data_IF_438698068468
#
_entry.id   IF_438698068468
#
_cell.length_a   1.000
_cell.length_b   1.000
_cell.length_c   1.000
_cell.angle_alpha   90.00
_cell.angle_beta   90.00
_cell.angle_gamma   90.00
#
_symmetry.space_group_name_H-M   'P 1'
#
loop_
_entity.id
_entity.type
_entity.pdbx_description
1 polymer ?
#
# COMPACT_ATOMS: atom_id res chain seq x y z
N UNK A 1 -26.22 12.76 65.06
CA UNK A 1 -25.66 13.67 64.03
C UNK A 1 -24.95 13.20 63.51
N UNK A 2 -23.92 12.42 64.52
CA UNK A 2 -22.84 11.32 63.08
C UNK A 2 -23.42 10.13 62.19
N UNK A 3 -24.60 9.47 62.63
CA UNK A 3 -25.36 8.70 61.67
C UNK A 3 -25.78 9.39 60.45
N UNK A 4 -26.45 11.05 60.62
CA UNK A 4 -26.95 11.48 59.69
C UNK A 4 -25.72 12.02 58.80
N UNK A 5 -24.69 12.42 59.26
CA UNK A 5 -23.45 13.05 57.75
C UNK A 5 -23.04 11.47 57.47
N UNK A 6 -23.09 10.68 58.07
CA UNK A 6 -22.43 9.28 57.72
C UNK A 6 -23.12 8.80 56.17
N UNK A 7 -24.42 8.94 56.23
CA UNK A 7 -25.48 8.85 55.49
C UNK A 7 -25.59 9.61 54.27
N UNK A 8 -25.30 10.73 54.35
CA UNK A 8 -25.41 12.04 53.33
C UNK A 8 -24.09 11.98 52.60
N UNK A 9 -22.70 11.77 53.62
CA UNK A 9 -21.93 11.15 52.84
C UNK A 9 -20.92 10.00 52.06
N UNK A 10 -21.99 9.17 52.46
CA UNK A 10 -22.48 7.53 51.04
C UNK A 10 -23.18 7.87 50.46
N UNK A 11 -24.57 8.81 50.36
CA UNK A 11 -25.01 9.06 49.13
C UNK A 11 -24.58 10.14 48.60
N UNK A 12 -23.39 10.67 48.43
CA UNK A 12 -22.93 11.81 47.73
C UNK A 12 -21.86 10.73 46.81
N UNK A 13 -20.81 10.17 47.53
CA UNK A 13 -19.74 8.92 47.46
C UNK A 13 -20.54 8.16 46.07
N UNK A 14 -22.10 7.56 46.16
CA UNK A 14 -22.29 6.57 45.63
C UNK A 14 -23.39 7.59 44.15
N UNK A 15 -23.40 8.79 44.16
CA UNK A 15 -23.98 9.19 43.18
C UNK A 15 -22.75 9.64 42.61
N UNK A 16 -21.27 10.47 42.70
CA UNK A 16 -20.40 10.63 42.93
C UNK A 16 -19.79 9.55 41.23
N UNK A 17 -20.04 8.30 42.15
CA UNK A 17 -19.49 7.15 41.23
C UNK A 17 -20.23 6.72 39.99
N UNK A 18 -21.50 6.56 40.10
CA UNK A 18 -22.76 6.39 38.90
C UNK A 18 -22.58 7.29 38.15
N UNK A 19 -22.32 8.96 38.13
CA UNK A 19 -21.85 9.84 37.20
C UNK A 19 -20.79 9.30 36.86
N UNK A 20 -19.15 9.35 37.38
CA UNK A 20 -18.72 8.60 36.89
C UNK A 20 -18.72 7.44 35.93
N UNK A 21 -19.42 6.41 35.90
CA UNK A 21 -19.82 5.22 34.91
C UNK A 21 -20.09 5.40 33.97
N UNK A 22 -21.37 7.04 33.89
CA UNK A 22 -21.90 7.07 33.31
C UNK A 22 -21.24 7.96 32.31
N UNK A 23 -20.30 8.49 33.00
CA UNK A 23 -19.35 9.43 32.19
C UNK A 23 -18.49 8.43 31.32
N UNK A 24 -18.22 7.51 32.26
CA UNK A 24 -16.99 6.56 31.45
C UNK A 24 -17.61 5.82 30.27
N UNK A 25 -18.78 5.02 30.83
CA UNK A 25 -19.56 4.24 29.47
C UNK A 25 -20.01 5.22 27.96
N UNK A 26 -20.41 6.25 28.28
CA UNK A 26 -20.48 7.38 26.90
C UNK A 26 -19.19 7.66 26.23
N UNK A 27 -18.42 8.32 27.03
CA UNK A 27 -17.26 8.15 26.29
C UNK A 27 -16.33 7.07 25.90
N UNK A 28 -16.46 6.25 26.41
CA UNK A 28 -15.91 4.59 25.36
C UNK A 28 -17.01 4.37 24.43
N UNK A 29 -18.64 4.23 24.28
CA UNK A 29 -19.11 4.12 23.60
C UNK A 29 -19.04 5.01 22.34
N UNK A 30 -18.58 6.75 22.89
CA UNK A 30 -18.13 7.41 21.55
C UNK A 30 -16.86 7.17 20.84
N UNK A 31 -15.74 6.67 21.72
CA UNK A 31 -14.63 6.47 21.46
C UNK A 31 -14.35 5.03 20.19
N UNK A 32 -15.34 4.14 20.79
CA UNK A 32 -15.62 3.04 19.71
C UNK A 32 -16.34 3.18 18.49
N UNK A 33 -17.64 4.40 18.76
CA UNK A 33 -18.38 4.68 17.64
C UNK A 33 -17.79 5.75 16.46
N UNK A 34 -17.11 6.56 16.80
CA UNK A 34 -16.00 7.34 16.25
C UNK A 34 -15.17 6.54 15.17
N UNK A 35 -14.38 5.76 16.46
CA UNK A 35 -13.28 4.58 15.80
C UNK A 35 -13.78 3.49 14.70
N UNK A 36 -14.63 3.08 14.86
CA UNK A 36 -15.63 2.70 13.84
C UNK A 36 -15.90 3.23 12.70
N UNK A 37 -16.97 4.39 12.71
CA UNK A 37 -16.82 5.36 11.54
C UNK A 37 -15.36 5.62 10.75
N UNK A 38 -14.34 5.56 11.63
CA UNK A 38 -13.10 6.10 10.70
C UNK A 38 -12.94 4.84 9.87
N UNK A 39 -12.50 4.58 10.37
CA UNK A 39 -11.66 2.76 10.25
C UNK A 39 -12.79 2.35 9.40
N UNK A 40 -13.90 2.49 9.05
CA UNK A 40 -14.62 1.57 8.32
C UNK A 40 -14.38 2.52 7.09
N UNK A 41 -14.72 3.48 6.74
CA UNK A 41 -14.64 4.59 5.94
C UNK A 41 -13.11 4.73 4.83
N UNK A 42 -11.82 4.26 5.88
CA UNK A 42 -10.58 4.25 5.81
C UNK A 42 -10.03 2.90 5.12
N UNK A 43 -10.67 2.07 5.89
CA UNK A 43 -10.02 0.45 5.78
C UNK A 43 -11.03 -0.78 4.52
N UNK A 44 -12.36 0.05 4.50
CA UNK A 44 -12.89 -0.96 3.18
C UNK A 44 -12.86 -0.54 1.55
N UNK A 45 -12.58 -1.82 1.19
CA UNK A 45 -12.06 -2.40 -0.11
C UNK A 45 -13.51 -2.37 -0.99
N UNK A 46 -13.50 -2.24 -2.21
CA UNK A 46 -14.20 -2.73 -3.44
C UNK A 46 -13.68 -3.96 -4.09
N UNK A 47 -13.95 -4.95 -4.26
CA UNK A 47 -13.80 -5.78 -5.18
C UNK A 47 -13.73 -5.99 -6.28
N UNK A 48 -13.19 -6.10 -7.37
CA UNK A 48 -12.68 -6.53 -8.89
C UNK A 48 -12.51 -5.28 -9.31
N UNK A 49 -12.11 -4.94 -10.58
CA UNK A 49 -11.43 -4.08 -11.39
C UNK A 49 -12.09 -2.58 -11.40
N UNK A 50 -13.63 -2.54 -10.93
CA UNK A 50 -13.96 -1.53 -11.82
C UNK A 50 -14.35 -1.06 -12.92
N UNK A 51 -13.93 0.17 -13.85
CA UNK A 51 -14.01 0.33 -14.69
C UNK A 51 -12.41 0.18 -15.99
N UNK A 52 -11.47 -0.49 -15.10
CA UNK A 52 -10.89 -0.92 -15.75
C UNK A 52 -10.65 -2.67 -15.78
N UNK A 53 -11.71 -3.67 -15.92
CA UNK A 53 -12.29 -5.07 -15.95
C UNK A 53 -11.98 -5.13 -16.84
N UNK A 54 -11.91 -4.82 -18.21
CA UNK A 54 -10.92 -4.72 -19.69
C UNK A 54 -9.47 -4.92 -19.63
N UNK A 55 -9.00 -4.14 -18.86
CA UNK A 55 -7.41 -4.04 -19.05
C UNK A 55 -6.89 -5.37 -18.39
N UNK A 56 -5.61 -5.95 -19.87
CA UNK A 56 -5.16 -7.02 -19.59
C UNK A 56 -3.84 -6.56 -20.12
N UNK A 57 -2.21 -7.03 -20.22
CA UNK A 57 -1.18 -6.98 -20.21
C UNK A 57 -0.85 -6.37 -21.75
N UNK A 58 -1.58 -7.34 -22.76
CA UNK A 58 -1.98 -7.33 -23.97
C UNK A 58 -2.86 -6.44 -24.40
N UNK A 59 -3.50 -5.71 -23.66
CA UNK A 59 -4.75 -4.80 -24.73
C UNK A 59 -5.15 -3.96 -23.22
N UNK A 60 -4.53 -2.98 -22.57
CA UNK A 60 -5.47 -1.98 -21.50
C UNK A 60 -5.32 -0.20 -22.50
N UNK A 61 -6.05 0.00 -21.45
CA UNK A 61 -6.54 1.88 -21.47
C UNK A 61 -6.53 2.59 -20.72
N UNK A 62 -5.69 3.87 -20.27
CA UNK A 62 -6.13 4.70 -19.39
C UNK A 62 -8.02 4.66 -18.88
N UNK A 63 -9.05 4.37 -19.56
CA UNK A 63 -10.06 4.89 -20.25
C UNK A 63 -10.26 6.37 -20.27
N UNK A 64 -11.69 6.73 -20.98
CA UNK A 64 -12.01 8.48 -20.98
C UNK A 64 -13.05 8.26 -19.47
N UNK A 65 -13.68 7.79 -19.06
CA UNK A 65 -14.27 7.79 -17.27
C UNK A 65 -13.17 7.79 -16.56
N UNK A 66 -12.11 8.28 -16.28
CA UNK A 66 -10.76 8.17 -15.11
C UNK A 66 -11.38 9.00 -14.26
N UNK A 67 -12.27 10.46 -14.73
CA UNK A 67 -12.92 11.56 -13.88
C UNK A 67 -13.67 10.87 -12.61
N UNK A 68 -14.58 9.82 -13.32
CA UNK A 68 -15.46 9.72 -12.47
C UNK A 68 -15.40 8.49 -10.96
N UNK A 69 -14.04 8.54 -11.01
CA UNK A 69 -13.24 7.39 -9.87
C UNK A 69 -12.41 7.86 -9.12
N UNK A 70 -11.93 9.27 -9.39
CA UNK A 70 -11.34 10.26 -8.65
C UNK A 70 -11.70 10.58 -7.08
N UNK A 71 -11.85 9.74 -5.92
CA UNK A 71 -12.35 9.90 -4.75
C UNK A 71 -11.82 11.18 -4.26
N UNK A 72 -10.74 12.23 -5.16
CA UNK A 72 -9.65 13.03 -4.09
C UNK A 72 -10.07 14.19 -4.57
N UNK A 73 -10.81 14.54 -5.41
CA UNK A 73 -10.37 15.98 -6.09
C UNK A 73 -9.17 16.79 -7.04
N UNK A 74 -8.46 15.97 -7.50
CA UNK A 74 -7.58 15.87 -8.47
C UNK A 74 -7.36 16.87 -9.05
N UNK A 75 -6.47 17.74 -9.29
CA UNK A 75 -6.51 18.82 -10.43
C UNK A 75 -6.72 18.52 -11.75
N UNK A 76 -7.58 19.55 -13.07
CA UNK A 76 -7.77 18.69 -14.06
C UNK A 76 -6.72 18.97 -14.89
N UNK A 77 -5.44 19.24 -14.85
CA UNK A 77 -4.16 19.21 -15.26
C UNK A 77 -3.90 17.19 -15.14
N UNK A 78 -4.07 17.03 -13.77
CA UNK A 78 -3.36 15.94 -13.53
C UNK A 78 -4.44 14.82 -13.93
N UNK A 79 -5.43 14.78 -13.77
CA UNK A 79 -7.12 14.61 -14.38
C UNK A 79 -6.32 13.67 -16.18
N UNK A 80 -6.37 15.03 -16.99
CA UNK A 80 -5.89 14.86 -18.59
C UNK A 80 -4.43 14.68 -18.72
N UNK A 81 -3.55 14.33 -17.93
CA UNK A 81 -2.24 14.01 -18.09
C UNK A 81 -2.58 12.45 -18.00
N UNK A 82 -3.17 11.84 -17.12
CA UNK A 82 -3.18 10.30 -17.20
C UNK A 82 -4.20 10.24 -18.20
N UNK A 83 -5.59 10.43 -18.35
CA UNK A 83 -6.52 10.01 -18.87
C UNK A 83 -6.15 10.24 -20.87
N UNK A 84 -4.87 11.15 -21.27
CA UNK A 84 -4.63 11.80 -22.60
C UNK A 84 -3.44 10.96 -22.38
N UNK A 85 -2.64 9.90 -22.11
CA UNK A 85 -1.63 9.46 -21.99
C UNK A 85 -1.46 8.49 -23.12
N UNK A 86 -0.79 8.69 -24.17
CA UNK A 86 -0.69 7.36 -25.10
C UNK A 86 -0.35 5.96 -24.80
N UNK A 87 -0.91 5.10 -24.73
CA UNK A 87 -0.58 3.64 -24.58
C UNK A 87 -0.53 2.40 -25.14
N UNK A 88 -0.94 3.23 -26.63
CA UNK A 88 -1.19 2.34 -27.65
C UNK A 88 0.24 1.80 -28.25
N UNK A 89 1.49 1.93 -27.74
CA UNK A 89 2.87 0.87 -28.03
C UNK A 89 3.20 0.57 -26.80
N UNK A 90 2.54 0.54 -25.78
CA UNK A 90 2.63 -0.24 -24.10
C UNK A 90 2.44 -1.52 -23.76
N UNK A 91 1.90 -1.98 -24.61
CA UNK A 91 1.20 -3.28 -24.93
C UNK A 91 2.10 -4.10 -24.68
N UNK A 92 1.84 -5.55 -23.57
CA UNK A 92 3.11 -6.76 -23.67
C UNK A 92 2.51 -7.84 -24.95
N UNK A 93 3.37 -7.95 -25.57
CA UNK A 93 3.47 -9.22 -26.52
C UNK A 93 2.64 -10.94 -26.28
N UNK A 94 2.86 -10.84 -24.83
CA UNK A 94 2.29 -11.89 -24.09
C UNK A 94 2.19 -11.81 -22.51
N UNK A 95 1.62 -12.32 -21.79
CA UNK A 95 1.13 -12.71 -20.65
C UNK A 95 0.93 -14.19 -20.31
N UNK A 96 1.17 -15.00 -18.93
CA UNK A 96 0.77 -16.01 -18.48
C UNK A 96 -0.50 -15.53 -17.00
N UNK A 97 -1.49 -15.82 -17.03
CA UNK A 97 -2.60 -15.92 -16.09
C UNK A 97 -1.98 -16.84 -14.92
N UNK A 98 -1.86 -16.87 -13.88
CA UNK A 98 -1.34 -17.36 -12.70
C UNK A 98 -1.61 -17.21 -11.57
N UNK A 99 -1.77 -18.42 -10.86
CA UNK A 99 -2.92 -18.55 -9.20
C UNK A 99 -1.95 -18.96 -8.29
N UNK A 100 -1.43 -18.48 -7.21
CA UNK A 100 -1.04 -18.61 -5.88
C UNK A 100 -1.33 -18.52 -4.96
N UNK A 101 -0.51 -19.15 -3.75
CA UNK A 101 -1.17 -19.03 -2.74
C UNK A 101 -0.71 -17.96 -1.69
N UNK A 102 -1.25 -17.43 -0.83
CA UNK A 102 -0.50 -16.32 0.45
C UNK A 102 0.85 -17.72 1.21
N UNK A 103 2.00 -16.93 1.57
CA UNK A 103 2.90 -17.73 2.42
C UNK A 103 2.12 -18.10 3.85
N UNK A 104 2.07 -19.09 4.05
CA UNK A 104 1.21 -19.69 4.96
C UNK A 104 -0.27 -20.12 4.99
N UNK A 105 -1.04 -19.88 3.91
CA UNK A 105 -2.25 -20.05 4.01
C UNK A 105 -2.88 -20.46 2.86
N UNK A 106 -2.90 -21.54 2.73
CA UNK A 106 -3.30 -22.64 0.72
C UNK A 106 -4.94 -22.49 1.25
N UNK A 107 -5.34 -21.80 1.53
CA UNK A 107 -6.48 -21.75 1.65
C UNK A 107 -7.73 -20.31 0.80
N UNK A 108 -6.57 -19.58 0.40
CA UNK A 108 -6.92 -18.22 -0.48
C UNK A 108 -5.75 -18.75 -1.47
N UNK A 109 -6.78 -18.06 -2.88
CA UNK A 109 -6.32 -17.81 -4.12
C UNK A 109 -6.03 -16.83 -4.74
N UNK A 110 -4.65 -16.21 -4.83
CA UNK A 110 -4.13 -14.94 -5.33
C UNK A 110 -4.11 -15.45 -6.86
N UNK A 111 -4.91 -13.77 -8.03
CA UNK A 111 -4.37 -13.96 -9.33
C UNK A 111 -3.65 -13.10 -9.61
N UNK A 112 -2.60 -13.27 -10.69
CA UNK A 112 -1.58 -12.26 -11.08
C UNK A 112 -1.17 -12.61 -12.69
N UNK A 113 -0.62 -11.97 -13.45
CA UNK A 113 -0.05 -11.66 -14.45
C UNK A 113 1.47 -11.96 -14.30
N UNK A 114 1.82 -12.95 -15.10
CA UNK A 114 3.25 -12.95 -15.30
C UNK A 114 3.53 -12.59 -16.87
N UNK A 115 4.58 -11.89 -17.02
CA UNK A 115 5.34 -11.48 -18.38
C UNK A 115 7.06 -11.85 -18.36
N UNK A 116 7.18 -12.50 -19.09
CA UNK A 116 8.42 -12.89 -19.34
C UNK A 116 9.07 -12.45 -20.30
N UNK A 117 9.86 -11.92 -20.86
CA UNK A 117 10.47 -11.28 -21.77
C UNK A 117 11.77 -11.91 -22.07
N UNK A 118 12.53 -12.70 -21.03
CA UNK A 118 13.82 -13.47 -20.91
C UNK A 118 14.05 -13.93 -19.80
N UNK A 119 14.14 -15.84 -20.04
CA UNK A 119 14.08 -16.59 -19.10
C UNK A 119 15.28 -16.32 -17.87
N UNK A 120 16.16 -15.88 -18.30
CA UNK A 120 17.43 -15.37 -17.50
C UNK A 120 17.43 -13.65 -17.00
N UNK A 121 16.29 -13.41 -17.37
CA UNK A 121 15.99 -11.62 -16.94
C UNK A 121 15.60 -11.62 -15.45
N UNK A 122 15.82 -10.88 -14.30
CA UNK A 122 15.45 -10.31 -13.36
C UNK A 122 14.08 -10.26 -13.46
N UNK A 123 13.67 -10.67 -12.36
CA UNK A 123 11.78 -9.93 -11.94
C UNK A 123 11.48 -9.17 -11.04
N UNK A 124 10.30 -8.48 -11.35
CA UNK A 124 9.66 -7.52 -10.32
C UNK A 124 8.27 -7.94 -10.20
N UNK A 125 8.36 -8.06 -8.46
CA UNK A 125 7.07 -8.50 -8.18
C UNK A 125 6.10 -7.16 -7.78
N UNK A 126 4.90 -6.87 -8.86
CA UNK A 126 4.63 -5.39 -8.33
C UNK A 126 3.21 -5.61 -7.07
N UNK A 127 3.06 -4.35 -6.68
CA UNK A 127 1.85 -4.37 -6.08
C UNK A 127 1.15 -2.92 -6.24
N UNK A 128 -0.46 -3.34 -6.10
CA UNK A 128 -1.39 -1.95 -6.36
C UNK A 128 -1.29 -1.52 -4.63
N UNK A 129 -2.00 0.19 -5.25
CA UNK A 129 -2.36 0.70 -4.11
C UNK A 129 -3.96 0.34 -3.66
N UNK A 130 -4.73 0.61 -3.02
CA UNK A 130 -5.86 0.66 -2.47
C UNK A 130 -6.80 2.16 -2.92
N UNK A 131 -8.24 2.11 -2.22
CA UNK A 131 -8.84 1.62 -2.18
C UNK A 131 -9.44 0.68 -3.19
N UNK A 132 -9.72 0.63 -4.55
CA UNK A 132 -10.14 -0.04 -5.05
C UNK A 132 -9.20 -0.31 -6.71
N UNK A 133 -10.09 -0.96 -7.42
CA UNK A 133 -9.01 -2.14 -8.08
C UNK A 133 -7.91 -2.99 -7.55
N UNK A 134 -7.27 -3.65 -8.92
CA UNK A 134 -6.20 -3.79 -8.00
C UNK A 134 -4.55 -4.26 -9.58
N UNK A 135 -4.81 -5.56 -9.76
CA UNK A 135 -3.34 -5.47 -11.15
C UNK A 135 -3.58 -4.81 -12.54
N UNK A 136 -5.02 -4.32 -12.57
CA UNK A 136 -5.60 -3.77 -13.87
C UNK A 136 -5.55 -2.64 -13.91
N UNK A 137 -5.48 -1.78 -12.61
CA UNK A 137 -5.12 -0.46 -12.82
C UNK A 137 -4.31 0.33 -13.80
N UNK A 138 -4.12 0.99 -14.39
CA UNK A 138 -3.44 1.51 -15.51
C UNK A 138 -1.75 2.21 -15.53
N UNK A 139 -1.79 2.43 -14.24
CA UNK A 139 -0.33 2.73 -13.66
C UNK A 139 0.59 1.94 -12.89
N UNK A 140 -0.47 0.05 -12.90
CA UNK A 140 -0.41 -0.59 -12.61
C UNK A 140 1.04 -1.77 -13.96
N UNK A 141 -0.08 -1.78 -15.05
CA UNK A 141 0.20 -1.89 -16.52
C UNK A 141 1.83 -1.01 -17.24
N UNK A 142 1.19 0.32 -17.30
CA UNK A 142 2.52 0.89 -17.37
C UNK A 142 4.07 0.74 -16.75
N UNK A 143 3.87 0.40 -15.24
CA UNK A 143 5.10 -0.13 -14.52
C UNK A 143 5.38 -1.41 -15.37
N UNK A 144 4.58 -1.59 -15.29
CA UNK A 144 4.77 -3.56 -16.23
C UNK A 144 5.21 -3.21 -17.56
N UNK A 145 4.86 -2.44 -18.67
CA UNK A 145 5.58 -2.07 -19.55
C UNK A 145 6.70 -1.45 -19.42
N UNK A 146 6.90 -0.56 -18.86
CA UNK A 146 8.37 0.03 -18.52
C UNK A 146 9.13 -1.14 -17.97
N UNK A 147 9.33 -1.92 -17.35
CA UNK A 147 9.84 -3.01 -16.82
C UNK A 147 10.11 -3.99 -18.12
N UNK A 148 8.92 -4.74 -17.97
CA UNK A 148 9.06 -5.07 -19.83
C UNK A 148 10.24 -4.81 -20.99
N UNK A 149 9.68 -3.40 -21.43
CA UNK A 149 10.73 -3.18 -22.42
C UNK A 149 12.08 -2.99 -22.02
N UNK A 150 12.25 -2.44 -20.61
CA UNK A 150 13.63 -2.35 -19.82
C UNK A 150 14.67 -4.17 -19.88
N UNK A 151 13.30 -5.39 -20.53
CA UNK A 151 14.15 -6.26 -20.35
C UNK A 151 14.26 -7.16 -19.21
N UNK A 152 13.26 -6.78 -18.28
CA UNK A 152 12.81 -7.26 -17.27
C UNK A 152 11.53 -7.93 -16.99
N UNK A 153 11.58 -9.22 -16.14
CA UNK A 153 10.28 -10.16 -15.98
C UNK A 153 9.60 -9.73 -15.12
N UNK A 154 8.30 -9.25 -14.92
CA UNK A 154 7.43 -9.01 -14.02
C UNK A 154 6.29 -9.66 -13.40
N UNK A 155 5.70 -9.79 -12.41
CA UNK A 155 4.89 -10.50 -11.45
C UNK A 155 3.82 -9.17 -11.27
N UNK A 156 2.93 -9.14 -11.58
CA UNK A 156 1.62 -8.12 -11.50
C UNK A 156 0.64 -9.01 -10.84
N UNK A 157 0.05 -9.00 -9.32
CA UNK A 157 -1.39 -9.56 -8.98
C UNK A 157 -1.97 -8.59 -8.45
N UNK A 158 -3.00 -9.62 -7.75
CA UNK A 158 -4.49 -8.91 -6.99
C UNK A 158 -3.85 -8.96 -5.61
N UNK A 159 -3.99 -8.20 -4.93
CA UNK A 159 -4.12 -8.72 -2.93
C UNK A 159 -5.20 -9.41 -2.76
N UNK A 160 -5.14 -10.25 -1.93
CA UNK A 160 -6.24 -10.54 -1.50
C UNK A 160 -7.54 -9.54 -1.32
N UNK A 161 -8.62 -10.12 -0.97
CA UNK A 161 -9.89 -8.70 -1.31
C UNK A 161 -10.15 -8.04 -2.69
N UNK A 162 -8.92 -8.28 -3.81
CA UNK A 162 -8.95 -7.40 -4.53
C UNK A 162 -8.76 -7.87 -6.23
N UNK A 163 -9.30 -7.56 -6.89
CA UNK A 163 -9.37 -7.61 -8.39
C UNK A 163 -10.40 -9.24 -8.42
N UNK A 164 -9.23 -10.03 -8.89
CA UNK A 164 -9.64 -11.52 -9.29
C UNK A 164 -9.10 -12.61 -7.92
N UNK A 165 -8.91 -12.16 -7.40
CA UNK A 165 -8.42 -12.69 -5.71
C UNK A 165 -9.22 -13.21 -5.04
N UNK A 166 -9.26 -14.14 -3.98
CA UNK A 166 -10.16 -14.39 -3.26
C UNK A 166 -10.80 -13.62 -2.15
N UNK A 167 -11.92 -13.25 -2.17
CA UNK A 167 -12.89 -12.08 -0.89
C UNK A 167 -12.38 -12.75 0.04
N UNK A 168 -11.66 -12.43 1.48
CA UNK A 168 -11.79 -13.10 2.84
C UNK A 168 -12.53 -12.36 3.62
N UNK A 169 -13.20 -10.29 3.51
CA UNK A 169 -13.31 -9.98 4.20
C UNK A 169 -13.28 -8.60 3.42
N UNK A 170 -13.96 -7.56 3.93
CA UNK A 170 -14.56 -6.48 3.12
C UNK A 170 -13.42 -5.40 3.71
N UNK A 171 -12.14 -5.59 4.26
CA UNK A 171 -11.15 -4.59 5.06
C UNK A 171 -9.63 -5.08 4.31
N UNK A 172 -8.90 -3.57 4.38
CA UNK A 172 -7.45 -4.20 3.91
C UNK A 172 -6.50 -3.64 5.02
N UNK A 173 -5.81 -4.40 5.54
CA UNK A 173 -5.20 -4.87 6.88
C UNK A 173 -3.75 -3.67 7.00
N UNK A 174 -3.82 -3.09 5.93
CA UNK A 174 -2.36 -1.61 5.45
C UNK A 174 -1.31 -2.37 5.70
N UNK A 175 -1.35 -3.86 4.98
CA UNK A 175 -0.08 -4.44 4.67
C UNK A 175 0.72 -5.37 5.80
N UNK A 176 -0.60 -5.26 7.39
CA UNK A 176 0.23 -6.20 8.16
C UNK A 176 -0.73 -7.54 8.06
N UNK A 177 -1.39 -7.85 6.95
CA UNK A 177 -1.61 -9.61 6.65
C UNK A 177 -1.24 -9.82 5.51
N UNK A 178 -1.43 -8.76 4.59
CA UNK A 178 -1.14 -8.78 2.65
C UNK A 178 0.45 -8.71 2.46
N UNK A 179 1.14 -8.41 3.44
CA UNK A 179 2.82 -8.96 3.17
C UNK A 179 2.79 -10.68 2.65
N UNK A 180 2.00 -11.80 3.53
CA UNK A 180 2.43 -12.77 3.47
C UNK A 180 1.75 -13.07 1.67
N UNK A 181 0.72 -12.23 1.06
CA UNK A 181 0.35 -12.18 -0.18
C UNK A 181 1.60 -12.29 -1.21
N UNK A 182 2.55 -11.02 -0.91
CA UNK A 182 3.33 -10.48 -1.26
C UNK A 182 5.01 -11.73 -1.45
N UNK A 183 5.08 -12.25 -0.17
CA UNK A 183 5.69 -13.53 0.29
C UNK A 183 5.43 -14.89 -0.41
N UNK A 184 3.56 -14.98 -0.51
CA UNK A 184 3.34 -16.04 -1.65
C UNK A 184 3.79 -15.37 -2.90
N UNK A 185 3.81 -14.71 -3.79
CA UNK A 185 4.55 -14.44 -5.03
C UNK A 185 5.77 -14.62 -5.23
N UNK A 186 6.95 -14.74 -4.06
CA UNK A 186 7.93 -14.64 -4.18
C UNK A 186 8.44 -15.85 -3.71
N UNK A 187 7.30 -16.94 -3.23
CA UNK A 187 7.23 -18.28 -3.35
C UNK A 187 7.30 -19.05 -4.46
N UNK A 188 6.22 -18.42 -4.85
CA UNK A 188 5.62 -18.67 -6.22
C UNK A 188 6.75 -18.46 -7.53
N UNK A 189 7.42 -17.47 -7.85
CA UNK A 189 8.64 -16.69 -8.49
C UNK A 189 9.65 -18.26 -8.29
N UNK A 190 10.54 -18.74 -6.81
CA UNK A 190 11.39 -19.75 -6.96
C UNK A 190 11.29 -20.72 -6.83
N UNK A 191 9.70 -21.48 -6.53
CA UNK A 191 9.10 -22.43 -6.81
C UNK A 191 8.75 -23.27 -8.21
N UNK A 192 8.26 -22.19 -9.38
CA UNK A 192 7.52 -22.19 -10.42
C UNK A 192 8.43 -21.88 -11.20
N UNK A 193 9.35 -20.50 -11.11
CA UNK A 193 10.05 -20.11 -12.24
C UNK A 193 11.79 -20.70 -12.15
N UNK A 194 12.16 -20.71 -10.90
CA UNK A 194 12.88 -21.25 -9.83
C UNK A 194 14.21 -20.50 -10.20
N UNK A 195 13.68 -19.15 -10.11
CA UNK A 195 14.59 -17.62 -9.33
C UNK A 195 15.11 -18.17 -8.32
N UNK A 196 16.59 -17.31 -8.18
CA UNK A 196 17.68 -17.29 -7.35
C UNK A 196 17.20 -15.90 -6.41
N UNK A 197 17.78 -16.22 -4.92
CA UNK A 197 17.51 -15.28 -4.12
C UNK A 197 18.64 -14.00 -4.48
N UNK A 198 18.00 -13.00 -4.75
CA UNK A 198 18.80 -11.46 -5.55
C UNK A 198 17.94 -11.11 -6.68
N UNK A 199 17.70 -12.48 -7.67
CA UNK A 199 16.98 -12.18 -9.05
C UNK A 199 15.24 -11.54 -8.42
N UNK A 200 14.94 -11.82 -7.69
CA UNK A 200 13.65 -10.73 -7.32
C UNK A 200 13.41 -9.70 -6.91
N UNK A 201 12.94 -8.58 -7.45
CA UNK A 201 13.05 -7.18 -6.98
C UNK A 201 11.44 -6.95 -6.33
N UNK A 202 10.73 -5.73 -6.00
CA UNK A 202 9.48 -5.78 -5.51
C UNK A 202 9.51 -3.86 -5.98
N UNK A 203 8.17 -3.75 -6.30
CA UNK A 203 8.21 -2.81 -6.24
C UNK A 203 6.36 -1.73 -6.35
N UNK A 204 6.09 -1.35 -5.47
CA UNK A 204 4.75 -0.98 -4.66
C UNK A 204 4.11 0.81 -4.92
N UNK A 205 3.45 0.66 -5.18
CA UNK A 205 2.59 1.98 -5.20
C UNK A 205 1.76 2.55 -3.55
N UNK A 206 2.02 3.82 -2.88
CA UNK A 206 0.60 3.89 -2.01
C UNK A 206 0.31 3.19 -1.44
N UNK A 207 -0.58 1.84 -1.30
CA UNK A 207 -0.05 0.96 0.06
C UNK A 207 0.84 0.12 0.38
N UNK A 208 2.38 0.50 -0.13
CA UNK A 208 3.72 0.09 -0.67
C UNK A 208 3.96 -0.84 1.25
N UNK A 209 3.30 -0.59 2.07
CA UNK A 209 3.71 -0.61 3.50
C UNK A 209 3.78 -2.01 3.40
N UNK A 210 2.53 -3.05 2.88
CA UNK A 210 2.97 -4.41 2.90
C UNK A 210 4.32 -5.01 2.22
N UNK A 211 4.96 -4.30 1.20
CA UNK A 211 6.23 -4.56 -0.11
C UNK A 211 7.27 -4.18 0.96
N UNK A 212 7.20 -2.94 1.98
CA UNK A 212 8.29 -2.51 2.93
C UNK A 212 8.38 -3.78 3.76
N UNK A 213 7.46 -4.19 4.55
CA UNK A 213 7.31 -5.34 5.54
C UNK A 213 7.74 -6.84 4.91
N UNK A 214 7.31 -7.02 3.61
CA UNK A 214 7.42 -8.55 2.82
C UNK A 214 9.29 -8.35 2.73
N UNK A 215 9.91 -7.03 2.68
CA UNK A 215 11.15 -7.03 2.01
C UNK A 215 11.84 -7.41 2.92
N UNK A 216 11.66 -6.85 4.46
CA UNK A 216 12.35 -7.22 5.48
C UNK A 216 12.51 -8.74 6.16
N UNK A 217 11.27 -9.08 6.14
CA UNK A 217 11.00 -10.34 6.44
C UNK A 217 12.24 -11.60 5.86
N UNK A 218 12.05 -11.33 4.33
CA UNK A 218 12.48 -12.20 3.11
C UNK A 218 13.71 -11.72 2.53
N UNK A 219 14.52 -11.63 3.11
CA UNK A 219 16.28 -11.80 2.48
C UNK A 219 16.60 -12.14 0.81
N UNK A 220 16.01 -13.12 0.48
CA UNK A 220 16.09 -13.46 -0.78
C UNK A 220 15.26 -11.94 -1.95
N UNK A 221 14.44 -10.97 -1.61
CA UNK A 221 14.08 -9.95 -2.46
C UNK A 221 15.17 -9.19 -2.44
N UNK A 222 15.82 -9.14 -3.41
CA UNK A 222 17.27 -8.22 -4.13
C UNK A 222 17.04 -6.62 -3.95
N UNK A 223 15.87 -6.11 -4.35
CA UNK A 223 15.63 -4.68 -4.44
C UNK A 223 14.18 -4.20 -4.41
N UNK A 224 13.94 -3.38 -3.59
CA UNK A 224 12.83 -2.46 -3.62
C UNK A 224 12.51 -1.27 -3.95
N UNK A 225 11.55 -0.39 -4.61
CA UNK A 225 11.02 0.11 -4.91
C UNK A 225 10.01 0.62 -4.62
N UNK A 226 9.73 1.78 -4.10
CA UNK A 226 8.47 2.36 -3.39
C UNK A 226 8.15 3.91 -4.09
N UNK A 227 6.71 3.82 -4.44
CA UNK A 227 6.42 4.90 -5.24
C UNK A 227 5.01 5.63 -4.21
N UNK A 228 5.39 6.90 -3.41
CA UNK A 228 3.95 7.18 -3.10
C UNK A 228 3.56 6.54 -1.79
N UNK A 229 4.43 5.50 -1.01
CA UNK A 229 4.55 4.62 -0.66
C UNK A 229 3.50 4.90 0.88
N UNK A 230 3.10 4.39 2.03
CA UNK A 230 2.29 4.63 3.10
C UNK A 230 3.14 3.40 4.04
N UNK A 231 4.28 4.73 4.68
CA UNK A 231 5.36 3.91 5.56
C UNK A 231 4.85 4.03 6.86
N UNK A 232 3.62 5.03 7.52
CA UNK A 232 3.55 4.65 9.00
C UNK A 232 1.98 5.64 8.81
N UNK A 233 1.27 3.94 9.17
CA UNK A 233 -0.11 4.05 9.16
C UNK A 233 -0.34 5.14 10.00
N UNK A 234 0.10 5.31 11.76
CA UNK A 234 -0.58 6.24 12.46
C UNK A 234 -0.70 8.11 11.71
N UNK A 235 0.72 7.97 11.29
CA UNK A 235 0.92 9.13 10.28
C UNK A 235 -0.21 9.26 9.05
N UNK A 236 -0.44 8.55 8.58
CA UNK A 236 -1.88 8.89 7.55
C UNK A 236 -2.89 8.84 7.66
N UNK A 237 -3.37 8.42 8.90
CA UNK A 237 -5.04 8.23 9.44
C UNK A 237 -4.87 9.53 10.05
N UNK A 238 -3.94 10.59 10.83
CA UNK A 238 -3.89 11.89 11.22
C UNK A 238 -3.92 12.68 10.19
N UNK A 239 -3.34 12.54 9.41
CA UNK A 239 -3.26 13.33 7.86
C UNK A 239 -4.26 13.34 7.33
N UNK A 240 -4.80 12.46 6.66
CA UNK A 240 -6.34 11.88 6.51
C UNK A 240 -7.46 12.71 7.12
N UNK A 241 -7.49 12.96 8.42
CA UNK A 241 -8.42 13.29 9.00
C UNK A 241 -8.35 14.90 9.35
N UNK A 242 -6.84 15.17 9.62
CA UNK A 242 -6.64 16.44 9.22
C UNK A 242 -7.04 17.13 7.70
N UNK A 243 -7.01 16.84 6.84
CA UNK A 243 -7.69 16.86 5.77
C UNK A 243 -8.76 17.13 4.95
N UNK A 244 -9.27 16.12 6.20
CA UNK A 244 -11.08 16.32 5.68
C UNK A 244 -12.02 16.81 6.91
N UNK A 245 -11.15 17.42 7.73
CA UNK A 245 -11.51 18.75 8.25
C UNK A 245 -12.11 18.11 10.07
N UNK A 246 -11.22 16.86 10.23
CA UNK A 246 -11.44 16.21 11.58
C UNK A 246 -10.69 16.03 12.55
N UNK A 247 -10.63 16.78 13.66
CA UNK A 247 -9.89 16.59 14.54
C UNK A 247 -8.81 15.01 14.98
N UNK A 248 -7.83 15.75 14.62
CA UNK A 248 -6.68 14.37 14.62
C UNK A 248 -6.49 13.56 15.77
N UNK A 249 -7.04 13.61 17.20
CA UNK A 249 -7.48 13.12 18.26
C UNK A 249 -8.40 11.64 17.81
N UNK A 250 -8.89 11.70 16.49
CA UNK A 250 -9.68 10.70 16.85
C UNK A 250 -8.48 9.50 15.59
N UNK A 251 -7.63 9.75 15.58
CA UNK A 251 -6.55 8.83 14.96
C UNK A 251 -6.44 7.48 16.27
N UNK A 252 -6.21 7.90 17.38
CA UNK A 252 -6.01 6.90 18.17
C UNK A 252 -7.67 5.76 18.26
N UNK A 253 -8.72 5.73 18.36
CA UNK A 253 -9.86 5.06 18.20
C UNK A 253 -10.24 4.66 16.69
N UNK A 254 -9.25 5.30 15.83
CA UNK A 254 -9.77 4.77 14.08
C UNK A 254 -9.18 3.39 14.28
N UNK A 255 -7.46 3.61 14.46
CA UNK A 255 -6.70 2.69 14.66
C UNK A 255 -6.59 1.25 15.41
N UNK A 256 -7.43 1.43 16.54
CA UNK A 256 -7.84 0.78 17.66
C UNK A 256 -8.13 -0.14 17.12
N UNK A 257 -10.13 0.10 16.81
CA UNK A 257 -11.04 0.05 16.27
C UNK A 257 -10.98 -0.47 14.51
N UNK A 258 -10.23 -0.16 13.88
CA UNK A 258 -9.52 -0.66 12.87
C UNK A 258 -8.84 -1.81 13.22
N UNK A 259 -8.18 -1.98 13.93
CA UNK A 259 -7.40 -3.28 14.29
C UNK A 259 -8.77 -4.34 14.76
N UNK A 260 -9.63 -4.53 15.16
CA UNK A 260 -10.48 -4.86 15.77
C UNK A 260 -10.97 -5.44 14.39
N UNK A 261 -11.43 -4.51 13.72
CA UNK A 261 -11.88 -5.46 12.33
C UNK A 261 -11.46 -5.96 11.41
N UNK A 262 -10.23 -6.03 11.49
CA UNK A 262 -9.00 -6.64 10.26
C UNK A 262 -8.65 -7.81 11.17
N UNK A 263 -8.65 -7.66 12.56
CA UNK A 263 -8.66 -8.87 13.48
C UNK A 263 -6.93 -9.06 13.40
N UNK A 264 -5.97 -8.19 13.68
CA UNK A 264 -4.81 -7.64 13.64
C UNK A 264 -4.35 -6.30 14.24
N UNK A 265 -3.54 -5.78 14.89
CA UNK A 265 -3.19 -4.82 14.90
C UNK A 265 -2.93 -3.98 13.71
N UNK A 266 -3.10 -2.94 13.30
CA UNK A 266 -2.49 -2.13 12.46
C UNK A 266 -1.29 -1.78 12.43
N UNK A 267 -0.63 -1.84 12.93
CA UNK A 267 0.72 -1.11 13.77
C UNK A 267 1.62 -2.12 14.30
N UNK A 268 1.35 -3.08 13.87
CA UNK A 268 2.30 -4.44 14.69
C UNK A 268 3.12 -5.00 14.16
N UNK A 269 3.88 -4.47 13.03
CA UNK A 269 5.27 -4.16 11.75
C UNK A 269 4.87 -2.67 11.37
N UNK A 270 5.76 -2.19 11.66
CA UNK A 270 6.12 -1.07 11.03
C UNK A 270 7.08 -1.17 10.07
N UNK A 271 6.50 -0.59 9.17
CA UNK A 271 7.14 -0.40 7.50
C UNK A 271 8.79 0.59 7.97
N UNK A 272 8.34 1.36 8.26
CA UNK A 272 9.63 2.26 9.11
C UNK A 272 10.41 1.21 9.48
N UNK A 273 10.16 -0.02 10.23
CA UNK A 273 11.58 -0.60 10.89
C UNK A 273 12.11 -2.21 9.82
N UNK A 274 11.33 -1.66 8.63
CA UNK A 274 11.81 -2.54 7.54
C UNK A 274 13.31 -1.68 6.72
N UNK A 275 13.06 0.10 7.02
CA UNK A 275 14.69 0.38 6.76
C UNK A 275 16.18 -0.42 7.63
N UNK A 276 15.48 -0.66 8.98
CA UNK A 276 16.72 -1.27 9.60
C UNK A 276 17.03 -2.74 9.09
N UNK A 277 16.21 -3.50 8.64
CA UNK A 277 16.05 -4.83 8.43
C UNK A 277 16.82 -5.10 6.63
N UNK A 278 16.83 -3.70 5.71
CA UNK A 278 17.56 -4.19 4.38
C UNK A 278 18.58 -4.70 4.15
N UNK A 279 19.38 -4.91 4.92
CA UNK A 279 20.57 -5.95 5.16
C UNK A 279 21.65 -4.81 3.61
N UNK A 280 21.94 -3.62 3.69
CA UNK A 280 22.65 -3.25 2.44
C UNK A 280 21.51 -3.37 1.26
N UNK A 281 20.44 -4.00 0.93
CA UNK A 281 19.93 -3.97 -0.32
C UNK A 281 19.64 -2.81 -0.96
N UNK A 282 19.63 -2.84 -2.40
CA UNK A 282 18.94 -1.27 -2.62
C UNK A 282 17.35 -1.22 -2.39
N UNK A 283 17.51 0.10 -2.10
CA UNK A 283 16.31 1.00 -2.22
C UNK A 283 15.46 2.13 -2.90
N UNK A 284 14.83 2.11 -3.65
CA UNK A 284 14.52 3.56 -4.52
C UNK A 284 12.54 3.95 -3.51
N UNK A 285 13.37 5.02 -3.53
CA UNK A 285 11.78 5.73 -3.00
C UNK A 285 11.57 7.27 -4.29
N UNK A 286 10.46 7.35 -4.81
CA UNK A 286 10.09 8.68 -5.35
C UNK A 286 8.76 8.64 -5.08
N UNK A 287 8.57 9.81 -5.11
CA UNK A 287 7.13 10.82 -4.32
C UNK A 287 6.94 11.97 -5.16
N UNK A 288 6.10 12.65 -5.55
CA UNK A 288 5.11 13.46 -5.56
C UNK A 288 5.41 14.65 -4.44
N UNK A 289 6.13 15.62 -5.09
CA UNK A 289 6.16 16.78 -3.68
C UNK A 289 4.93 17.36 -3.34
N UNK A 290 3.89 17.34 -4.35
CA UNK A 290 2.53 17.53 -3.76
C UNK A 290 1.35 16.64 -3.54
N UNK A 291 2.14 15.98 -3.29
CA UNK A 291 1.05 14.47 -2.59
C UNK A 291 -0.04 14.66 -1.81
N UNK A 292 -1.15 15.07 -2.29
CA UNK A 292 -2.36 15.49 -1.08
C UNK A 292 -2.71 13.88 -0.33
N UNK A 293 -2.25 13.21 -0.87
CA UNK A 293 -3.11 11.96 -0.27
C UNK A 293 -1.98 10.94 1.19
N UNK A 294 -0.79 10.87 0.43
CA UNK A 294 0.22 10.36 1.35
C UNK A 294 1.37 11.40 1.46
N UNK A 295 1.55 12.44 2.44
CA UNK A 295 2.31 13.22 2.65
C UNK A 295 4.22 13.08 2.42
N UNK A 296 4.59 13.57 1.32
CA UNK A 296 6.04 13.28 1.38
C UNK A 296 6.63 12.81 2.62
N UNK A 297 6.55 13.19 4.30
CA UNK A 297 6.96 13.29 5.38
C UNK A 297 7.38 11.68 4.99
N UNK A 298 6.64 10.29 4.73
CA UNK A 298 6.42 9.23 4.82
C UNK A 298 8.01 9.05 4.35
N UNK A 299 8.27 9.55 2.67
CA UNK A 299 9.29 9.25 2.06
C UNK A 299 10.31 9.72 2.97
N UNK A 300 10.60 11.04 3.50
CA UNK A 300 11.50 11.54 3.85
C UNK A 300 11.94 10.92 5.53
N UNK A 301 11.02 10.47 6.24
CA UNK A 301 11.69 9.43 7.27
C UNK A 301 11.86 8.22 7.24
N UNK A 302 11.53 7.76 6.27
CA UNK A 302 11.78 6.58 5.82
C UNK A 302 13.08 6.43 5.14
N UNK A 303 13.90 7.29 4.42
CA UNK A 303 15.05 7.86 3.87
C UNK A 303 16.25 8.89 4.69
N UNK A 304 15.45 9.10 6.07
CA UNK A 304 16.39 9.86 7.26
C UNK A 304 17.16 8.19 8.04
N UNK A 305 15.94 7.35 8.46
CA UNK A 305 16.09 5.90 8.89
C UNK A 305 17.17 5.15 8.20
N UNK A 306 16.91 5.04 6.99
CA UNK A 306 18.23 4.20 5.98
C UNK A 306 19.23 5.05 6.24
N UNK A 307 19.15 6.53 6.00
CA UNK A 307 20.77 6.96 6.31
C UNK A 307 21.45 6.64 7.66
N UNK A 308 20.60 6.81 9.20
CA UNK A 308 21.49 6.10 10.24
C UNK A 308 21.52 5.34 10.12
N UNK A 309 21.28 3.96 9.52
CA UNK A 309 22.29 2.86 9.31
C UNK A 309 22.95 2.55 8.14
N UNK A 310 23.52 3.52 7.75
CA UNK A 310 24.32 3.60 6.47
C UNK A 310 23.50 2.62 5.76
N UNK A 311 22.38 2.61 5.28
CA UNK A 311 21.48 1.76 3.92
C UNK A 311 21.39 2.32 2.96
N UNK A 312 21.35 1.36 2.20
CA UNK A 312 21.83 1.18 0.23
C UNK A 312 20.19 2.53 0.23
N UNK A 313 19.88 3.71 -0.13
CA UNK A 313 18.94 3.83 -0.93
C UNK A 313 19.57 4.99 -1.69
N UNK A 314 18.14 5.52 -2.71
CA UNK A 314 18.13 6.52 -3.56
C UNK A 314 16.59 7.11 -3.42
N UNK A 315 16.71 8.41 -3.51
CA UNK A 315 15.58 9.04 -3.70
C UNK A 315 15.29 9.87 -5.30
N UNK A 316 14.09 10.05 -5.62
CA UNK A 316 13.54 11.21 -6.19
C UNK A 316 12.00 11.36 -6.05
N UNK A 317 12.10 12.72 -5.40
CA UNK A 317 11.19 13.55 -5.22
C UNK A 317 10.79 14.49 -6.08
N UNK A 318 9.68 14.15 -6.67
CA UNK A 318 9.18 15.10 -7.98
C UNK A 318 8.53 16.47 -8.04
N UNK A 319 8.86 17.37 -7.89
CA UNK A 319 8.94 18.59 -8.10
C UNK A 319 7.19 19.14 -8.77
N UNK A 320 6.12 19.16 -8.13
CA UNK A 320 4.67 19.46 -8.99
C UNK A 320 3.97 18.37 -9.13
N UNK A 321 4.65 17.62 -8.75
CA UNK A 321 3.53 16.00 -8.88
C UNK A 321 2.72 15.15 -7.50
N UNK A 322 1.86 14.88 -7.56
CA UNK A 322 1.02 14.35 -6.36
C UNK A 322 0.77 13.03 -6.91
N UNK A 323 0.24 12.09 -5.91
CA UNK A 323 0.05 11.06 -5.49
C UNK A 323 0.11 10.02 -7.06
N UNK A 324 1.36 8.93 -6.88
CA UNK A 324 1.89 8.51 -8.15
C UNK A 324 1.13 8.95 -9.21
N UNK A 325 2.02 10.05 -9.49
CA UNK A 325 1.77 11.38 -11.00
C UNK A 325 3.08 10.99 -11.32
N UNK A 326 4.18 10.89 -10.99
CA UNK A 326 5.36 10.49 -11.31
C UNK A 326 5.47 9.81 -12.87
N UNK A 327 4.97 8.64 -12.56
CA UNK A 327 4.96 7.58 -13.53
C UNK A 327 4.35 8.18 -14.86
N UNK A 328 3.51 8.92 -14.66
CA UNK A 328 2.63 9.82 -16.00
C UNK A 328 3.31 11.23 -16.35
N UNK A 329 3.41 11.66 -15.76
CA UNK A 329 4.08 13.27 -15.85
C UNK A 329 5.61 13.11 -16.06
N UNK A 330 6.42 12.09 -15.89
CA UNK A 330 7.76 12.53 -15.64
C UNK A 330 7.71 10.53 -16.52
N UNK A 331 7.17 10.99 -17.29
CA UNK A 331 7.27 8.89 -17.78
C UNK A 331 8.70 8.71 -18.52
N UNK A 332 9.35 9.35 -19.04
CA UNK A 332 10.80 9.04 -19.51
C UNK A 332 11.67 8.39 -18.85
N UNK A 333 11.80 9.90 -17.62
CA UNK A 333 12.54 9.67 -16.86
C UNK A 333 12.41 8.55 -15.23
N UNK A 334 10.89 8.47 -14.87
CA UNK A 334 10.50 7.49 -14.44
C UNK A 334 10.84 5.98 -15.31
N UNK A 335 10.39 6.26 -16.27
CA UNK A 335 11.23 4.66 -17.29
C UNK A 335 12.53 3.92 -16.88
N UNK A 336 13.31 5.21 -16.86
CA UNK A 336 15.05 4.96 -17.01
C UNK A 336 15.55 4.58 -15.74
N UNK A 337 15.17 5.32 -14.59
CA UNK A 337 14.91 5.35 -13.16
C UNK A 337 14.64 4.18 -12.82
N UNK A 338 13.52 3.51 -13.00
CA UNK A 338 13.02 2.07 -12.47
C UNK A 338 13.60 1.14 -12.89
N UNK A 339 13.60 0.87 -14.69
CA UNK A 339 15.00 -0.07 -15.01
C UNK A 339 16.14 0.23 -14.70
N UNK A 340 16.91 1.22 -14.67
CA UNK A 340 18.65 1.03 -13.93
C UNK A 340 18.37 0.83 -12.89
N UNK A 341 17.44 1.06 -11.97
CA UNK A 341 17.26 0.26 -11.04
C UNK A 341 17.54 -1.24 -10.29
N UNK A 342 16.63 -1.98 -11.48
CA UNK A 342 16.49 -3.30 -11.25
C UNK A 342 17.52 -4.03 -11.69
N UNK A 343 17.85 -3.28 -13.25
CA UNK A 343 19.06 -3.89 -14.17
C UNK A 343 20.48 -3.95 -13.16
N UNK A 344 20.67 -3.55 -12.19
CA UNK A 344 21.73 -2.77 -11.30
C UNK A 344 21.47 -3.51 -10.01
N UNK A 345 20.45 -3.91 -9.51
CA UNK A 345 20.20 -4.34 -8.00
C UNK A 345 20.07 -5.60 -8.07
N UNK A 346 20.02 -6.13 -9.43
CA UNK A 346 20.06 -7.76 -9.29
C UNK A 346 21.12 -8.62 -9.71
N UNK A 347 22.24 -7.80 -9.81
CA UNK A 347 23.27 -8.34 -10.18
C UNK A 347 24.53 -8.00 -9.02
N UNK A 348 24.05 -8.06 -7.75
CA UNK A 348 24.86 -8.08 -6.45
C UNK A 348 25.01 -9.27 -5.59
#
# INVERSE_FOLDING_TARGET
MELVLSTFSSLNKKRITAISLIIIFVLSTAYVGIGYAVASASLSINPGCGIWSNNTPDNWTTNDDWNSFEPYNDSEERINIRRDFDVSNLQMDSYENITFNPRGNSEISLRGWYVEVDSEAPVVIQTHGMPINGKCKPEMLLMQSYLSEGGINTLSFDLRNYGESDVVDDYFAVGQIEYNDLLGAYDWLVSEKEYMPGEVGMAAFSAGGGAAIAFAEESGIGAMWLDSAVLDFPLLVKNELGRLGYPQIFAGPAITVGGWLVGVELDARSPMEAALNSDSRPVFLTHGMEDPRVSIVHSQNFEERMNDVDGNISTWYVPSRGHVDAIWGESDEYKNNIVTFFSNGSSS
#
